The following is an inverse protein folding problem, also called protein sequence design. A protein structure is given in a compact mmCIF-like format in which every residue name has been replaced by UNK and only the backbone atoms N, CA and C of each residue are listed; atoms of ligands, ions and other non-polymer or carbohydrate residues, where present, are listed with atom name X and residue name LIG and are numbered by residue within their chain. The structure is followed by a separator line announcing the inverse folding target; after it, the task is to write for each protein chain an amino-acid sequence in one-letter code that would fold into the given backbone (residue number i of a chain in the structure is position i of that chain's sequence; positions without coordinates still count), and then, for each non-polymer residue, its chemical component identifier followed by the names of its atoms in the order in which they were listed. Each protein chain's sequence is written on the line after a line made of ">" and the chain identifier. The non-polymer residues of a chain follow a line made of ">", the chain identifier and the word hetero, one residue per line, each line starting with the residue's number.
data_IF_712852492252
#
_entry.id   IF_712852492252
#
_cell.length_a   1.000
_cell.length_b   1.000
_cell.length_c   1.000
_cell.angle_alpha   90.00
_cell.angle_beta   90.00
_cell.angle_gamma   90.00
#
_symmetry.space_group_name_H-M   'P 1'
#
loop_
_entity.id
_entity.type
_entity.pdbx_description
1 polymer ?
#
# COMPACT_ATOMS: atom_id res chain seq x y z
N UNK A 1 -25.93 -1.83 16.13
CA UNK A 1 -25.96 -1.82 14.53
C UNK A 1 -25.55 0.09 14.14
N UNK A 2 -26.38 0.89 14.37
CA UNK A 2 -26.38 2.13 14.19
C UNK A 2 -24.85 2.81 14.10
N UNK A 3 -24.42 2.43 14.76
CA UNK A 3 -22.81 3.14 15.16
C UNK A 3 -21.70 2.22 13.94
N UNK A 4 -22.08 1.14 13.58
CA UNK A 4 -21.75 0.36 12.66
C UNK A 4 -21.74 0.63 11.44
N UNK A 5 -23.02 0.93 10.73
CA UNK A 5 -23.43 1.30 9.81
C UNK A 5 -22.93 2.36 9.48
N UNK A 6 -22.95 3.34 10.20
CA UNK A 6 -22.36 4.77 9.84
C UNK A 6 -20.99 4.59 9.91
N UNK A 7 -20.15 3.84 10.40
CA UNK A 7 -18.78 3.33 10.45
C UNK A 7 -18.75 3.16 9.23
N UNK A 8 -19.24 1.88 8.26
CA UNK A 8 -18.54 1.53 6.83
C UNK A 8 -19.24 2.82 6.37
N UNK A 9 -20.53 3.25 6.26
CA UNK A 9 -20.58 4.62 5.17
C UNK A 9 -19.31 5.31 5.18
N UNK A 10 -18.77 5.83 6.26
CA UNK A 10 -17.82 6.67 6.61
C UNK A 10 -16.58 5.96 5.51
N UNK A 11 -16.27 4.98 5.44
CA UNK A 11 -15.04 4.54 4.94
C UNK A 11 -14.86 4.75 3.82
N UNK A 12 -16.48 3.86 3.10
CA UNK A 12 -16.56 4.03 1.50
C UNK A 12 -16.00 4.67 0.93
N UNK A 13 -15.49 4.49 -0.61
CA UNK A 13 -14.84 5.28 -1.46
C UNK A 13 -16.38 5.58 -2.31
N UNK A 14 -15.37 6.74 -3.32
CA UNK A 14 -16.69 8.01 -4.14
C UNK A 14 -16.91 6.70 -5.29
N UNK A 15 -16.42 6.34 -5.55
CA UNK A 15 -17.19 5.02 -6.37
C UNK A 15 -18.10 3.93 -5.90
N UNK A 16 -18.30 3.87 -4.16
CA UNK A 16 -18.94 3.23 -3.76
C UNK A 16 -18.39 1.84 -3.13
N UNK A 17 -17.00 1.26 -3.37
CA UNK A 17 -16.21 0.35 -2.79
C UNK A 17 -16.07 0.28 -1.43
N UNK A 18 -15.49 -0.74 -0.84
CA UNK A 18 -14.54 -0.71 0.65
C UNK A 18 -13.60 -0.62 0.22
N UNK A 19 -12.07 0.36 0.20
CA UNK A 19 -11.16 -0.54 0.14
C UNK A 19 -10.40 -0.98 1.35
N UNK A 20 -9.52 -1.84 1.52
CA UNK A 20 -9.18 -2.27 2.33
C UNK A 20 -7.70 -2.74 1.94
N UNK A 21 -6.72 -2.27 2.85
CA UNK A 21 -5.42 -3.13 2.69
C UNK A 21 -5.25 -4.66 2.94
N UNK A 22 -5.05 -5.13 1.83
CA UNK A 22 -4.55 -6.69 1.67
C UNK A 22 -3.26 -6.87 1.81
N UNK A 23 -2.60 -6.98 2.77
CA UNK A 23 -1.52 -7.22 2.98
C UNK A 23 -1.65 -8.35 3.58
N UNK A 24 -0.10 -9.09 3.74
CA UNK A 24 -0.21 -10.33 4.93
C UNK A 24 1.19 -11.22 4.36
N UNK A 25 1.58 -11.08 3.53
CA UNK A 25 3.33 -11.64 3.19
C UNK A 25 3.74 -10.63 2.64
N UNK A 26 5.09 -10.59 3.05
CA UNK A 26 6.05 -9.27 2.70
C UNK A 26 6.54 -10.03 1.33
N UNK A 27 6.17 -11.07 0.63
CA UNK A 27 7.07 -11.45 -0.84
C UNK A 27 6.47 -10.80 -1.89
N UNK A 28 5.54 -9.62 -1.88
CA UNK A 28 4.94 -8.93 -2.75
C UNK A 28 6.11 -7.38 -3.29
N UNK A 29 6.62 -6.49 -1.88
CA UNK A 29 7.50 -6.18 -1.71
C UNK A 29 8.75 -5.95 -2.42
N UNK A 30 9.61 -7.03 -2.00
CA UNK A 30 10.73 -7.38 -2.78
C UNK A 30 11.22 -7.41 -4.12
N UNK A 31 10.20 -8.37 -4.48
CA UNK A 31 10.51 -8.58 -5.95
C UNK A 31 9.87 -7.65 -7.29
N UNK A 32 9.01 -7.12 -6.62
CA UNK A 32 8.17 -5.56 -7.10
C UNK A 32 9.55 -4.86 -7.08
N UNK A 33 10.72 -4.52 -6.22
CA UNK A 33 11.92 -3.65 -6.27
C UNK A 33 12.72 -4.05 -7.08
N UNK A 34 13.00 -5.34 -7.03
CA UNK A 34 13.82 -6.04 -7.76
C UNK A 34 13.73 -5.86 -9.58
N UNK A 35 12.03 -6.04 -10.06
CA UNK A 35 12.05 -5.28 -11.53
C UNK A 35 12.19 -4.03 -11.60
N UNK A 36 11.53 -3.08 -10.78
CA UNK A 36 11.33 -1.52 -11.11
C UNK A 36 13.08 -1.31 -10.97
N UNK A 37 13.77 -1.97 -10.28
CA UNK A 37 15.23 -1.37 -10.48
C UNK A 37 16.39 -2.14 -11.71
N UNK A 38 15.92 -3.10 -12.26
CA UNK A 38 16.35 -3.64 -13.24
C UNK A 38 16.17 -3.07 -14.83
N UNK A 39 14.73 -2.75 -14.82
CA UNK A 39 13.73 -1.72 -15.82
C UNK A 39 14.96 -0.28 -15.97
N UNK A 40 15.03 0.08 -14.22
CA UNK A 40 15.56 1.30 -14.65
C UNK A 40 14.66 2.70 -14.31
N UNK A 41 13.13 1.81 -14.03
CA UNK A 41 12.19 3.07 -14.01
C UNK A 41 11.99 3.39 -12.68
N UNK A 42 13.11 3.46 -11.75
CA UNK A 42 12.44 3.80 -10.38
C UNK A 42 12.18 5.13 -9.70
N UNK A 43 12.65 6.26 -10.42
CA UNK A 43 12.24 7.55 -9.85
C UNK A 43 11.56 8.03 -10.58
N UNK A 44 10.82 7.07 -11.91
CA UNK A 44 9.58 7.36 -12.43
C UNK A 44 8.42 6.74 -11.79
N UNK A 45 8.23 5.89 -11.24
CA UNK A 45 7.64 4.88 -10.81
C UNK A 45 7.40 5.18 -9.01
N UNK A 46 8.22 5.43 -8.53
CA UNK A 46 8.50 5.84 -6.80
C UNK A 46 8.64 6.77 -6.45
N UNK A 47 7.87 7.88 -6.06
CA UNK A 47 8.34 9.07 -5.61
C UNK A 47 8.98 9.10 -4.29
N UNK A 48 9.96 10.13 -3.73
CA UNK A 48 10.38 10.17 -2.48
C UNK A 48 9.54 9.67 -1.32
N UNK A 49 8.32 9.72 -1.40
CA UNK A 49 7.25 9.70 -0.59
C UNK A 49 7.40 7.57 -0.42
N UNK A 50 7.06 7.40 -1.49
CA UNK A 50 6.95 5.83 -1.91
C UNK A 50 8.37 4.90 -0.67
N UNK A 51 9.24 5.79 -1.40
CA UNK A 51 10.63 5.16 -1.02
C UNK A 51 10.52 4.95 0.55
N UNK A 52 10.55 6.56 1.14
CA UNK A 52 10.38 6.32 2.24
C UNK A 52 9.49 5.93 2.90
N UNK A 53 8.06 5.06 2.47
CA UNK A 53 6.99 4.67 3.46
C UNK A 53 7.69 2.81 3.10
N UNK A 54 7.87 2.21 2.22
CA UNK A 54 8.43 1.43 1.82
C UNK A 54 9.80 1.17 2.83
N UNK A 55 10.38 1.62 2.83
CA UNK A 55 11.69 1.64 3.96
C UNK A 55 11.33 1.72 5.47
N UNK A 56 10.09 2.28 6.09
CA UNK A 56 9.30 2.70 7.11
C UNK A 56 8.82 1.12 7.47
N UNK A 57 8.07 0.39 6.01
CA UNK A 57 7.32 -0.56 6.29
C UNK A 57 7.99 -1.71 6.53
N UNK A 58 9.41 -1.89 6.00
CA UNK A 58 10.40 -2.93 6.28
C UNK A 58 10.67 -2.90 7.32
N UNK A 59 11.24 -1.88 7.78
CA UNK A 59 12.30 -1.82 9.24
C UNK A 59 11.20 -2.26 10.19
N UNK A 60 9.84 -2.16 10.30
CA UNK A 60 8.46 -2.41 11.18
C UNK A 60 8.48 -3.72 11.08
N UNK A 61 8.67 -4.72 10.07
CA UNK A 61 8.29 -5.78 10.21
C UNK A 61 9.69 -6.70 9.77
N UNK A 62 10.89 -6.48 10.40
CA UNK A 62 11.79 -6.88 10.64
C UNK A 62 11.58 -7.83 12.10
#
# INVERSE_FOLDING_TARGET
>A
MRRGAHFLAAIQASDGHWPSETSGPQFYLCPMLICIYIMGIMDTILSPEHKKEMLRYVYNHQ
#
